data_IF_897498693650
#
_entry.id   IF_897498693650
#
_cell.length_a   1.000
_cell.length_b   1.000
_cell.length_c   1.000
_cell.angle_alpha   90.00
_cell.angle_beta   90.00
_cell.angle_gamma   90.00
#
_symmetry.space_group_name_H-M   'P 1'
#
loop_
_entity.id
_entity.type
_entity.pdbx_description
1 polymer ?
#
# COMPACT_ATOMS: atom_id res chain seq x y z
N UNK A 1 -1.38 -2.05 23.42
CA UNK A 1 -1.88 -2.51 21.96
C UNK A 1 -2.14 -1.06 21.17
N UNK A 2 -0.86 -1.05 19.85
CA UNK A 2 -1.22 0.37 19.21
C UNK A 2 -0.85 0.35 17.73
N UNK A 3 -0.52 -0.93 17.05
CA UNK A 3 0.21 -1.51 15.87
C UNK A 3 -1.13 -1.39 14.99
N UNK A 4 -2.49 -1.63 15.53
CA UNK A 4 -3.52 -1.64 14.62
C UNK A 4 -4.08 -0.60 13.58
N UNK A 5 -3.87 0.56 13.79
CA UNK A 5 -4.81 1.85 13.09
C UNK A 5 -3.87 1.84 11.85
N UNK A 6 -2.46 1.66 11.72
CA UNK A 6 -2.06 2.63 10.73
C UNK A 6 -2.04 0.81 9.88
N UNK A 7 -2.28 -0.24 9.82
CA UNK A 7 -2.00 -1.59 9.45
C UNK A 7 -3.14 -1.51 8.38
N UNK A 8 -4.13 -1.18 9.68
CA UNK A 8 -5.76 -0.99 8.67
C UNK A 8 -5.79 -0.36 7.64
N UNK A 9 -5.23 0.84 7.53
CA UNK A 9 -5.00 1.87 6.51
C UNK A 9 -4.38 1.61 5.54
N UNK A 10 -3.19 0.86 5.76
CA UNK A 10 -2.43 -0.14 4.08
C UNK A 10 -3.33 -0.75 4.00
N UNK A 11 -4.18 -1.84 4.48
CA UNK A 11 -5.08 -2.89 3.90
C UNK A 11 -6.10 -2.35 3.03
N UNK A 12 -6.76 -1.27 4.08
CA UNK A 12 -7.87 -0.69 3.04
C UNK A 12 -7.10 -0.28 1.55
N UNK A 13 -6.15 0.32 1.76
CA UNK A 13 -5.45 1.24 0.63
C UNK A 13 -4.76 0.26 -0.50
N UNK A 14 -4.62 -1.08 0.21
CA UNK A 14 -4.34 -2.16 -0.45
C UNK A 14 -5.80 -2.88 -1.37
N UNK A 15 -6.86 -3.07 -0.88
CA UNK A 15 -8.45 -3.44 -0.68
C UNK A 15 -8.62 -2.14 -1.88
N UNK A 16 -8.54 -1.16 -1.84
CA UNK A 16 -8.88 -0.10 -3.16
C UNK A 16 -10.40 0.46 -2.15
N UNK A 17 -10.21 0.09 -0.74
CA UNK A 17 -11.61 0.62 0.15
C UNK A 17 -10.99 2.15 0.59
N UNK A 18 -11.33 3.44 -0.22
CA UNK A 18 -10.85 4.86 -0.19
C UNK A 18 -11.46 5.13 0.96
N UNK A 19 -12.65 5.29 1.37
CA UNK A 19 -13.50 5.39 2.37
C UNK A 19 -12.97 5.41 3.88
N UNK A 20 -12.39 3.63 3.94
CA UNK A 20 -11.99 3.25 4.99
C UNK A 20 -10.45 4.01 5.08
N UNK A 21 -9.53 3.78 4.27
CA UNK A 21 -8.44 4.53 4.51
C UNK A 21 -8.76 5.91 4.81
N UNK A 22 -9.09 6.61 4.11
CA UNK A 22 -8.95 8.10 4.72
C UNK A 22 -9.68 7.98 6.00
N UNK A 23 -10.51 7.84 6.62
CA UNK A 23 -11.13 7.36 8.06
C UNK A 23 -10.03 6.85 8.96
N UNK A 24 -9.37 5.84 8.67
CA UNK A 24 -8.41 5.24 9.35
C UNK A 24 -6.79 6.13 9.01
N UNK A 25 -6.39 6.35 8.62
CA UNK A 25 -6.03 7.92 8.26
C UNK A 25 -5.53 8.93 9.26
N UNK A 26 -7.09 9.29 9.09
CA UNK A 26 -7.47 10.59 10.22
C UNK A 26 -7.24 10.08 11.31
N UNK A 27 -7.60 9.41 12.19
CA UNK A 27 -7.66 8.53 13.58
C UNK A 27 -6.10 8.17 13.70
N UNK A 28 -5.31 7.68 12.84
CA UNK A 28 -4.09 7.58 13.81
C UNK A 28 -3.27 8.91 13.57
N UNK A 29 -3.42 9.83 12.73
CA UNK A 29 -3.10 11.03 12.76
C UNK A 29 -3.60 12.09 14.07
N UNK A 30 -5.09 11.85 14.01
CA UNK A 30 -5.95 12.58 15.48
C UNK A 30 -4.91 11.94 17.10
N UNK A 31 -5.08 10.83 16.94
CA UNK A 31 -4.67 10.07 18.18
C UNK A 31 -2.73 10.52 18.35
N UNK A 32 -2.23 11.27 17.47
CA UNK A 32 -0.98 11.44 17.47
C UNK A 32 -0.34 10.72 16.65
N UNK A 33 -0.34 10.21 15.67
CA UNK A 33 -0.33 8.56 15.21
C UNK A 33 0.78 9.63 14.29
N UNK A 34 1.98 9.24 13.40
CA UNK A 34 2.80 9.52 12.44
C UNK A 34 2.74 9.97 11.12
N UNK A 35 2.01 10.67 10.26
CA UNK A 35 1.90 10.25 8.73
C UNK A 35 2.96 9.72 8.19
N UNK A 36 3.84 9.69 8.13
CA UNK A 36 5.40 8.94 8.05
C UNK A 36 5.20 7.73 7.67
N UNK A 37 4.21 6.75 8.71
CA UNK A 37 4.41 5.68 9.18
C UNK A 37 3.70 5.06 8.22
N UNK A 38 2.68 5.49 7.87
CA UNK A 38 1.20 5.15 6.91
C UNK A 38 2.29 5.19 5.96
N UNK A 39 2.72 6.19 5.34
CA UNK A 39 3.39 6.48 3.98
C UNK A 39 4.37 5.13 3.66
N UNK A 40 5.28 5.28 5.12
CA UNK A 40 6.17 4.74 4.78
C UNK A 40 6.23 2.67 4.67
N UNK A 41 4.81 2.33 5.46
CA UNK A 41 4.50 1.04 5.48
C UNK A 41 3.89 0.84 4.21
N UNK A 42 2.88 1.48 3.44
CA UNK A 42 2.43 1.58 2.33
C UNK A 42 3.76 0.95 0.61
N UNK A 43 4.73 1.91 1.23
CA UNK A 43 5.68 2.08 0.42
C UNK A 43 6.70 0.49 0.32
N UNK A 44 7.16 0.09 1.58
CA UNK A 44 7.46 -1.32 1.76
C UNK A 44 6.35 -2.22 1.27
N UNK A 45 4.92 -2.34 1.25
CA UNK A 45 3.89 -2.99 0.95
C UNK A 45 3.84 -3.47 -0.88
N UNK A 46 3.75 -2.03 -1.07
CA UNK A 46 4.29 -1.94 -2.35
C UNK A 46 5.23 -2.74 -3.56
N UNK A 47 6.48 -2.26 -2.71
CA UNK A 47 8.00 -3.00 -2.85
C UNK A 47 7.94 -4.36 -2.70
N UNK A 48 7.40 -5.17 -1.41
CA UNK A 48 7.11 -6.40 -1.55
C UNK A 48 6.21 -7.01 -3.19
N UNK A 49 4.96 -6.54 -3.23
CA UNK A 49 4.11 -6.84 -3.99
C UNK A 49 4.64 -6.57 -5.41
N UNK A 50 5.53 -5.57 -5.72
CA UNK A 50 6.53 -5.55 -6.74
C UNK A 50 7.22 -6.54 -6.98
N UNK A 51 8.15 -7.07 -6.03
CA UNK A 51 8.92 -8.29 -6.08
C UNK A 51 8.19 -9.47 -6.48
N UNK A 52 7.50 -9.64 -5.86
CA UNK A 52 6.67 -11.21 -5.70
C UNK A 52 5.79 -10.60 -7.03
N UNK A 53 4.99 -9.95 -7.65
CA UNK A 53 4.63 -9.59 -9.23
C UNK A 53 6.02 -10.09 -9.92
N UNK A 54 7.07 -9.50 -9.96
CA UNK A 54 8.14 -10.34 -10.80
C UNK A 54 7.99 -11.66 -11.20
N UNK A 55 7.96 -12.46 -9.84
CA UNK A 55 8.12 -13.84 -10.00
C UNK A 55 7.03 -14.84 -10.43
N UNK A 56 5.67 -13.69 -10.70
CA UNK A 56 4.76 -14.37 -11.29
C UNK A 56 5.16 -13.80 -13.09
N UNK A 57 5.57 -12.28 -13.46
CA UNK A 57 5.68 -12.25 -14.88
C UNK A 57 6.41 -12.99 -15.27
N UNK A 58 7.56 -14.02 -14.85
CA UNK A 58 8.62 -14.37 -15.15
C UNK A 58 8.51 -15.75 -15.01
N UNK A 59 8.19 -16.06 -13.64
CA UNK A 59 7.85 -17.79 -13.93
C UNK A 59 6.66 -18.53 -13.95
N UNK A 60 5.83 -17.56 -14.36
CA UNK A 60 4.17 -18.24 -14.75
C UNK A 60 3.72 -18.36 -13.49
N UNK A 61 4.24 -18.14 -12.43
CA UNK A 61 4.01 -18.42 -11.30
C UNK A 61 2.06 -18.08 -11.06
N UNK A 62 0.87 -18.30 -10.52
CA UNK A 62 0.09 -17.89 -9.69
C UNK A 62 0.42 -17.31 -8.47
N UNK A 63 -0.61 -16.23 -8.16
CA UNK A 63 -0.09 -15.61 -6.98
C UNK A 63 -0.33 -16.40 -5.59
N UNK A 64 -1.20 -17.70 -5.52
CA UNK A 64 -0.85 -17.90 -4.31
C UNK A 64 0.11 -19.01 -3.89
N UNK A 65 0.47 -19.42 -4.99
CA UNK A 65 1.88 -19.79 -4.91
C UNK A 65 3.21 -19.37 -4.91
N UNK A 66 3.32 -17.66 -5.17
CA UNK A 66 4.33 -17.02 -4.83
C UNK A 66 3.97 -16.51 -3.39
N UNK A 67 2.79 -16.23 -3.18
CA UNK A 67 2.68 -15.61 -1.74
C UNK A 67 2.97 -16.87 -0.82
N UNK A 68 2.57 -17.79 -0.79
CA UNK A 68 3.22 -19.24 -0.27
C UNK A 68 4.93 -19.45 0.09
N UNK A 69 5.46 -19.03 -0.89
CA UNK A 69 7.18 -19.04 -1.20
C UNK A 69 7.53 -17.85 -0.44
N UNK A 70 7.00 -17.06 -0.26
CA UNK A 70 7.51 -15.62 -0.01
C UNK A 70 8.47 -15.59 1.10
N UNK A 71 9.71 -14.52 0.84
CA UNK A 71 10.64 -14.37 2.03
C UNK A 71 10.71 -13.00 2.13
N UNK A 72 10.21 -12.32 3.34
CA UNK A 72 9.76 -12.82 4.67
C UNK A 72 8.08 -13.24 4.61
N UNK A 73 7.97 -14.19 5.37
CA UNK A 73 6.35 -14.97 5.30
C UNK A 73 5.56 -13.83 5.53
N UNK A 74 4.21 -14.14 4.56
CA UNK A 74 2.88 -13.21 4.14
C UNK A 74 2.05 -13.24 5.38
N UNK A 75 1.59 -12.88 6.44
CA UNK A 75 0.66 -13.13 7.56
C UNK A 75 -0.14 -13.67 6.95
N UNK A 76 -0.83 -14.99 7.61
CA UNK A 76 -1.65 -15.90 7.18
C UNK A 76 -3.07 -14.80 7.09
N UNK A 77 -3.43 -14.18 7.58
CA UNK A 77 -4.65 -13.00 8.27
C UNK A 77 -4.26 -12.18 6.75
N UNK A 78 -3.14 -11.88 6.16
CA UNK A 78 -3.05 -10.86 4.74
C UNK A 78 -3.02 -11.48 3.64
N UNK A 79 -2.58 -13.03 3.79
CA UNK A 79 -2.54 -13.82 2.64
C UNK A 79 -3.49 -13.50 0.93
N UNK A 80 -4.67 -13.38 1.22
CA UNK A 80 -5.80 -13.31 0.47
C UNK A 80 -5.78 -11.66 -0.11
N UNK A 81 -5.34 -10.76 1.26
CA UNK A 81 -5.16 -9.64 0.93
C UNK A 81 -3.84 -9.47 -0.46
N UNK A 82 -2.58 -10.12 -0.30
CA UNK A 82 -1.49 -9.83 -0.94
C UNK A 82 -2.07 -10.76 -2.41
N UNK A 83 -2.40 -11.85 -2.16
CA UNK A 83 -3.02 -12.86 -3.34
C UNK A 83 -3.88 -11.73 -4.65
N UNK A 84 -4.58 -11.01 -3.78
CA UNK A 84 -5.97 -10.10 -4.62
C UNK A 84 -5.13 -8.95 -5.13
N UNK A 85 -4.28 -8.74 -4.59
CA UNK A 85 -3.09 -7.25 -4.79
C UNK A 85 -2.19 -7.83 -5.87
N UNK A 86 -2.10 -9.05 -6.02
CA UNK A 86 -1.51 -9.41 -7.03
C UNK A 86 -1.71 -9.91 -8.51
N UNK A 87 -2.73 -10.23 -8.15
CA UNK A 87 -3.86 -10.66 -9.11
C UNK A 87 -4.15 -9.29 -10.07
N UNK A 88 -4.30 -8.21 -9.43
CA UNK A 88 -4.77 -7.23 -10.11
C UNK A 88 -3.69 -6.11 -10.09
N UNK A 89 -2.56 -6.15 -9.77
CA UNK A 89 -1.92 -4.82 -9.47
C UNK A 89 -0.54 -5.74 -10.20
N UNK A 90 0.31 -4.60 -11.72
CA UNK A 90 1.25 -4.97 -12.72
C UNK A 90 2.13 -3.87 -12.59
N UNK A 91 3.22 -4.88 -12.96
CA UNK A 91 5.02 -4.05 -12.74
C UNK A 91 4.61 -2.19 -13.11
N UNK A 92 4.21 -2.57 -14.03
CA UNK A 92 4.25 -0.88 -14.18
C UNK A 92 3.21 -0.11 -13.94
N UNK A 93 1.84 -0.74 -13.02
CA UNK A 93 1.12 0.44 -11.94
C UNK A 93 1.65 0.53 -10.60
N UNK A 94 2.86 -0.62 -10.35
CA UNK A 94 2.98 -0.52 -8.95
C UNK A 94 4.52 0.51 -9.48
N UNK A 95 5.35 0.07 -10.44
CA UNK A 95 6.38 1.70 -10.89
C UNK A 95 5.83 2.93 -10.71
N UNK A 96 4.73 3.07 -11.30
CA UNK A 96 4.67 4.83 -11.32
C UNK A 96 3.72 4.93 -9.46
N UNK A 97 3.63 4.10 -8.68
CA UNK A 97 2.56 4.37 -7.80
C UNK A 97 4.16 4.49 -6.58
N UNK A 98 5.25 3.78 -6.60
CA UNK A 98 6.33 3.75 -5.76
C UNK A 98 6.87 5.00 -5.87
N UNK A 99 7.07 5.70 -7.31
CA UNK A 99 7.66 6.80 -7.85
C UNK A 99 6.55 7.83 -7.11
N UNK A 100 5.29 7.80 -6.66
CA UNK A 100 4.63 8.83 -6.39
C UNK A 100 4.69 8.92 -5.18
N UNK A 101 4.53 7.50 -4.30
CA UNK A 101 5.22 7.92 -2.67
C UNK A 101 6.28 8.32 -2.72
N UNK A 102 7.51 7.82 -3.46
CA UNK A 102 8.65 8.57 -3.39
C UNK A 102 9.15 10.23 -3.18
N UNK A 103 8.32 10.44 -3.97
CA UNK A 103 7.85 12.56 -4.42
C UNK A 103 7.21 12.47 -3.25
N UNK A 104 6.14 11.93 -2.81
CA UNK A 104 5.75 12.08 -1.48
C UNK A 104 6.14 12.50 -0.01
N UNK A 105 7.27 11.46 -0.39
CA UNK A 105 8.48 11.41 0.87
C UNK A 105 9.12 12.73 1.00
N UNK A 106 9.87 12.86 -0.43
CA UNK A 106 10.79 14.14 -0.73
C UNK A 106 9.99 15.35 0.03
N UNK A 107 8.71 15.44 -0.44
CA UNK A 107 7.74 17.09 -0.03
C UNK A 107 7.52 16.57 1.10
N UNK A 108 7.21 16.05 1.98
CA UNK A 108 7.07 15.70 3.20
C UNK A 108 7.91 16.21 4.39
N UNK A 109 9.24 15.90 3.76
CA UNK A 109 10.21 16.24 4.67
C UNK A 109 10.58 18.06 3.86
N UNK A 110 10.62 18.52 3.07
CA UNK A 110 10.47 19.59 2.53
C UNK A 110 9.55 20.72 3.05
N UNK A 111 8.31 20.09 3.30
CA UNK A 111 7.81 21.03 3.90
C UNK A 111 6.69 20.18 5.21
N UNK A 112 7.57 20.12 6.53
CA UNK A 112 7.10 19.39 7.77
C UNK A 112 5.94 19.91 8.16
N UNK A 113 5.51 21.15 7.84
CA UNK A 113 4.27 21.64 8.38
C UNK A 113 3.22 20.98 7.25
N UNK A 114 3.52 20.46 6.13
CA UNK A 114 2.16 20.01 5.40
C UNK A 114 2.45 18.74 5.02
N UNK A 115 3.02 18.20 6.12
CA UNK A 115 3.69 16.36 6.15
C UNK A 115 2.45 15.44 5.96
N UNK A 116 1.36 15.84 6.58
CA UNK A 116 0.24 15.07 6.97
C UNK A 116 -0.93 15.10 5.19
N UNK A 117 -1.01 16.30 5.50
CA UNK A 117 -1.91 17.16 4.13
C UNK A 117 -1.22 16.26 2.77
N UNK A 118 0.06 16.23 2.37
CA UNK A 118 1.10 15.93 1.21
C UNK A 118 0.98 14.15 1.72
N UNK A 119 1.49 13.82 2.50
CA UNK A 119 0.74 12.36 2.81
C UNK A 119 -0.29 11.72 2.45
N UNK A 120 -1.62 12.31 2.90
CA UNK A 120 -2.91 12.16 2.90
C UNK A 120 -3.31 11.82 0.99
N UNK A 121 -3.16 12.95 0.46
CA UNK A 121 -3.07 13.20 -0.37
C UNK A 121 -2.10 12.06 -1.90
N UNK A 122 -1.50 11.67 -1.44
CA UNK A 122 -0.01 11.23 -2.18
C UNK A 122 -1.21 9.57 -1.79
N UNK A 123 -1.14 9.07 -0.46
CA UNK A 123 -2.18 7.83 -0.07
C UNK A 123 -3.64 7.85 -1.24
N UNK A 124 -4.37 8.72 -0.49
CA UNK A 124 -5.63 8.39 -1.30
C UNK A 124 -5.27 8.05 -3.18
N UNK A 125 -4.28 9.06 -3.27
CA UNK A 125 -4.64 8.90 -4.88
C UNK A 125 -3.63 6.87 -5.52
N UNK A 126 -3.06 6.50 -4.51
CA UNK A 126 -3.26 5.07 -4.35
C UNK A 126 -4.33 4.32 -4.37
N UNK A 127 -4.81 4.81 -3.20
CA UNK A 127 -6.09 3.71 -2.76
C UNK A 127 -7.62 3.98 -3.95
N UNK A 128 -7.53 5.37 -4.52
CA UNK A 128 -8.27 5.18 -5.61
C UNK A 128 -7.86 4.85 -6.86
N UNK A 129 -6.39 4.18 -7.04
CA UNK A 129 -5.97 3.66 -8.32
C UNK A 129 -6.01 2.51 -7.78
N UNK A 130 -5.70 1.88 -6.28
CA UNK A 130 -6.27 0.39 -6.26
C UNK A 130 -7.82 0.08 -6.43
N UNK A 131 -8.94 0.92 -6.45
CA UNK A 131 -10.20 0.83 -6.19
C UNK A 131 -10.63 0.47 -8.09
N UNK A 132 -9.62 2.03 -8.73
CA UNK A 132 -9.92 1.46 -10.36
C UNK A 132 -9.16 -0.09 -10.50
N UNK A 133 -7.81 -0.88 -10.22
CA UNK A 133 -7.39 -2.11 -10.41
C UNK A 133 -8.66 -2.99 -10.25
N UNK A 134 -9.28 -2.88 -9.18
CA UNK A 134 -9.80 -3.86 -8.24
C UNK A 134 -11.65 -3.75 -9.41
N UNK A 135 -11.58 -2.68 -10.07
CA UNK A 135 -12.88 -2.77 -10.96
C UNK A 135 -13.28 -3.50 -12.61
N UNK A 136 -11.63 -4.13 -12.64
CA UNK A 136 -10.94 -4.13 -14.35
C UNK A 136 -11.12 -5.32 -14.01
N UNK A 137 -10.81 -5.84 -12.91
CA UNK A 137 -10.12 -7.63 -12.57
C UNK A 137 -11.35 -8.57 -12.56
#
# INVERSE_FOLDING_TARGET
VSGLSFDDAVDALLEGKVGDFDMAFTRHCQSGGQAFLVLSSAMRQLQAIQAMRGLMDTGGRNAASVVAAARPPVFFSRRKLVEKALERWNSEALARALTRLQAAVLQTRRRPDLSVALARQALLGIAVESARLAQRS
#
